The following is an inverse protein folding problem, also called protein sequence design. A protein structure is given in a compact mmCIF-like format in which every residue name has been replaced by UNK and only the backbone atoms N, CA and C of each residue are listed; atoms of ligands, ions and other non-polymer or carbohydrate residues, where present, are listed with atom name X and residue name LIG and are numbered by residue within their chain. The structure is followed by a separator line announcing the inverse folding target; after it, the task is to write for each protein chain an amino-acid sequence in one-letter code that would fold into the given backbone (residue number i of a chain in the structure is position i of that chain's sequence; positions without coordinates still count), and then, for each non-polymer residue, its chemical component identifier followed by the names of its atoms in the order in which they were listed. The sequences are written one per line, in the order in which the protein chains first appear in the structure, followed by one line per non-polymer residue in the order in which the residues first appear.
data_IF_261671391860
#
_entry.id   IF_261671391860
#
_cell.length_a   1.000
_cell.length_b   1.000
_cell.length_c   1.000
_cell.angle_alpha   90.00
_cell.angle_beta   90.00
_cell.angle_gamma   90.00
#
_symmetry.space_group_name_H-M   'P 1'
#
loop_
_entity.id
_entity.type
_entity.pdbx_description
1 polymer ?
#
# COMPACT_ATOMS: atom_id res chain seq x y z
N UNK A 1 13.36 3.12 -13.49
CA UNK A 1 15.18 4.13 -13.60
C UNK A 1 15.17 4.09 -11.61
N UNK A 2 15.33 3.05 -11.75
CA UNK A 2 16.00 2.89 -9.85
C UNK A 2 16.78 2.04 -9.63
N UNK A 3 17.46 1.61 -10.04
CA UNK A 3 18.98 0.84 -10.59
C UNK A 3 20.18 1.55 -9.78
N UNK A 4 19.99 2.80 -9.93
CA UNK A 4 21.62 3.03 -9.56
C UNK A 4 21.47 4.47 -8.27
N UNK A 5 20.69 4.03 -7.23
CA UNK A 5 20.98 4.48 -5.84
C UNK A 5 22.18 3.78 -5.44
N UNK A 6 23.65 4.22 -4.76
CA UNK A 6 24.11 3.70 -4.76
C UNK A 6 24.15 3.43 -2.69
N UNK A 7 23.71 2.18 -2.70
CA UNK A 7 23.58 1.88 -1.11
C UNK A 7 25.12 2.49 -0.32
N UNK A 8 24.80 3.74 0.66
CA UNK A 8 25.86 4.09 1.18
C UNK A 8 27.53 4.47 0.30
N UNK A 9 27.91 6.15 0.16
CA UNK A 9 29.22 5.89 -0.40
C UNK A 9 30.05 6.27 1.26
N UNK A 10 29.51 6.12 2.24
CA UNK A 10 30.08 5.45 3.36
C UNK A 10 30.50 4.35 3.85
N UNK A 11 31.80 3.89 3.75
CA UNK A 11 31.50 2.32 4.41
C UNK A 11 31.59 2.49 5.51
N UNK A 12 30.46 1.60 6.42
CA UNK A 12 30.46 1.75 7.46
C UNK A 12 31.78 0.46 8.15
N UNK A 13 32.83 1.05 8.67
CA UNK A 13 33.81 -0.06 9.02
C UNK A 13 33.74 -0.38 10.67
N UNK A 14 33.06 0.37 11.63
CA UNK A 14 32.37 0.26 12.64
C UNK A 14 31.69 -1.18 12.96
N UNK A 15 30.51 -1.01 12.04
CA UNK A 15 29.65 -1.92 11.88
C UNK A 15 29.25 -2.79 10.60
N UNK A 16 29.92 -3.75 10.62
CA UNK A 16 30.19 -4.39 9.37
C UNK A 16 28.75 -4.87 8.70
N UNK A 17 28.63 -5.06 7.46
CA UNK A 17 27.11 -5.87 7.81
C UNK A 17 27.71 -6.72 6.97
N UNK A 18 27.19 -8.31 7.22
CA UNK A 18 26.10 -8.19 8.48
C UNK A 18 25.94 -8.07 10.14
N UNK A 19 25.15 -7.20 10.35
CA UNK A 19 25.68 -7.04 11.78
C UNK A 19 24.91 -8.20 12.98
N UNK A 20 25.94 -9.02 13.45
CA UNK A 20 25.40 -9.55 14.53
C UNK A 20 26.35 -9.18 15.71
N UNK A 21 25.12 -9.27 16.85
CA UNK A 21 25.49 -8.47 18.54
C UNK A 21 26.51 -8.96 18.64
N UNK A 22 26.66 -10.74 19.02
CA UNK A 22 27.58 -11.22 19.62
C UNK A 22 29.05 -10.78 19.09
N UNK A 23 29.15 -10.01 17.81
CA UNK A 23 30.51 -9.56 17.62
C UNK A 23 30.69 -8.64 17.91
N UNK A 24 29.55 -7.34 18.10
CA UNK A 24 30.19 -6.21 18.79
C UNK A 24 30.03 -6.41 20.29
N UNK A 25 29.77 -7.52 20.94
CA UNK A 25 29.83 -7.59 22.35
C UNK A 25 31.09 -7.67 22.66
N UNK A 26 31.68 -9.09 21.60
CA UNK A 26 33.39 -9.91 21.76
C UNK A 26 34.10 -8.60 21.63
N UNK A 27 34.21 -7.84 20.63
CA UNK A 27 34.69 -6.97 20.67
C UNK A 27 34.79 -5.96 21.74
N UNK A 28 33.73 -5.30 22.75
CA UNK A 28 33.79 -4.48 23.70
C UNK A 28 34.57 -5.63 24.99
N UNK A 29 34.04 -6.70 25.04
CA UNK A 29 34.94 -7.59 25.94
C UNK A 29 36.36 -7.60 25.48
N UNK A 30 36.61 -7.50 24.49
CA UNK A 30 38.55 -7.64 24.34
C UNK A 30 38.79 -6.12 24.51
N UNK A 31 38.04 -5.42 24.67
CA UNK A 31 38.36 -3.91 25.33
C UNK A 31 38.47 -3.10 24.01
N UNK A 32 37.79 -3.13 23.09
CA UNK A 32 37.75 -2.53 21.71
C UNK A 32 37.01 -1.05 22.26
N UNK A 33 37.52 -0.10 22.36
CA UNK A 33 37.05 1.34 23.25
C UNK A 33 35.60 2.01 22.01
N UNK A 34 36.53 2.03 20.67
CA UNK A 34 35.47 2.70 19.69
C UNK A 34 34.52 1.56 19.69
N UNK A 35 34.48 0.32 19.58
CA UNK A 35 32.96 -0.19 19.83
C UNK A 35 31.81 -0.01 20.74
N UNK A 36 32.58 0.01 22.24
CA UNK A 36 32.27 0.33 23.55
C UNK A 36 31.22 1.68 23.52
N UNK A 37 32.18 2.62 22.85
CA UNK A 37 31.62 4.04 23.02
C UNK A 37 30.50 3.99 21.63
N UNK A 38 30.25 3.47 20.31
CA UNK A 38 29.92 3.25 19.23
C UNK A 38 28.30 3.15 20.01
N UNK A 39 28.30 1.56 20.96
CA UNK A 39 27.39 0.86 21.46
C UNK A 39 26.42 1.98 22.56
N UNK A 40 27.28 2.90 22.85
CA UNK A 40 26.86 3.62 24.21
C UNK A 40 26.34 4.92 23.85
N UNK A 41 26.84 4.87 22.51
CA UNK A 41 26.58 6.40 21.68
C UNK A 41 24.50 5.82 21.26
N UNK A 42 24.57 4.91 20.59
CA UNK A 42 23.51 4.50 20.26
C UNK A 42 22.16 4.11 21.42
N UNK A 43 22.71 3.71 22.30
CA UNK A 43 22.05 4.26 23.51
C UNK A 43 21.50 5.33 23.99
N UNK A 44 21.99 6.40 23.97
CA UNK A 44 21.81 7.39 24.47
C UNK A 44 21.11 8.28 23.54
N UNK A 45 21.35 7.93 22.33
CA UNK A 45 20.04 8.89 21.11
C UNK A 45 18.80 7.94 21.41
N UNK A 46 19.07 6.95 21.99
CA UNK A 46 17.82 6.08 21.61
C UNK A 46 17.15 7.21 22.96
N UNK A 47 17.73 7.44 23.99
CA UNK A 47 17.38 7.85 25.19
C UNK A 47 16.59 9.17 24.94
N UNK A 48 17.08 10.18 24.42
CA UNK A 48 17.27 11.49 24.02
C UNK A 48 15.61 11.08 22.95
N UNK A 49 15.73 10.26 22.12
CA UNK A 49 14.41 10.29 20.84
C UNK A 49 13.18 9.67 21.49
N UNK A 50 13.27 8.51 22.90
CA UNK A 50 12.57 8.76 23.71
C UNK A 50 12.11 9.06 24.57
N UNK A 51 12.86 10.04 25.28
CA UNK A 51 13.01 10.76 26.28
C UNK A 51 11.56 10.84 27.09
N UNK A 52 10.22 10.44 26.82
CA UNK A 52 8.91 10.43 27.25
C UNK A 52 8.62 12.37 27.61
N UNK A 53 9.25 13.08 27.07
CA UNK A 53 8.75 14.33 27.24
C UNK A 53 8.08 14.94 25.88
N UNK A 54 7.13 15.35 26.42
CA UNK A 54 6.34 16.19 25.44
C UNK A 54 6.92 17.36 24.85
N UNK A 55 6.97 17.85 23.11
CA UNK A 55 7.46 18.71 22.38
C UNK A 55 6.61 19.43 22.04
N UNK A 56 6.54 20.77 21.75
CA UNK A 56 5.62 21.88 21.92
C UNK A 56 5.76 22.39 20.22
N UNK A 57 4.65 23.32 19.80
CA UNK A 57 4.80 24.18 18.30
C UNK A 57 5.97 24.62 18.76
N UNK A 58 5.86 25.92 19.44
CA UNK A 58 6.80 26.59 19.54
C UNK A 58 8.92 26.40 19.35
N UNK A 59 8.97 25.09 19.95
CA UNK A 59 10.36 24.60 20.05
C UNK A 59 10.81 24.03 18.26
N UNK A 60 9.62 23.97 17.88
CA UNK A 60 9.70 23.53 15.97
C UNK A 60 10.73 25.21 15.70
N UNK A 61 10.46 26.22 16.43
CA UNK A 61 11.25 27.36 15.86
C UNK A 61 12.74 27.53 15.67
N UNK A 62 13.05 26.64 16.88
CA UNK A 62 14.79 26.55 16.88
C UNK A 62 15.13 25.29 15.52
N UNK A 63 14.48 24.73 15.19
CA UNK A 63 14.82 24.12 13.98
C UNK A 63 14.36 24.45 12.28
N UNK A 64 13.43 25.22 12.45
CA UNK A 64 12.89 26.70 11.10
C UNK A 64 14.30 27.49 11.06
N UNK A 65 14.81 28.10 12.54
CA UNK A 65 15.82 28.94 12.56
C UNK A 65 16.84 28.58 11.74
N UNK A 66 17.68 27.15 12.10
CA UNK A 66 18.78 26.72 11.75
C UNK A 66 19.21 25.47 10.77
N UNK A 67 17.72 25.72 10.14
CA UNK A 67 18.01 24.10 9.07
C UNK A 67 17.14 24.87 7.50
N UNK A 68 17.87 25.12 6.41
CA UNK A 68 16.97 25.14 5.07
C UNK A 68 16.44 24.56 4.64
N UNK A 69 16.59 23.49 5.53
CA UNK A 69 15.82 22.15 4.01
C UNK A 69 14.59 22.27 4.58
N UNK A 70 13.61 21.06 3.72
CA UNK A 70 12.04 20.81 4.00
C UNK A 70 11.76 20.29 6.03
N UNK A 71 10.97 20.49 6.43
CA UNK A 71 10.76 20.07 7.77
C UNK A 71 9.63 19.19 7.89
N UNK A 72 9.48 18.03 8.47
CA UNK A 72 8.26 17.06 8.06
C UNK A 72 8.15 16.50 9.78
N UNK A 73 6.59 16.68 10.03
CA UNK A 73 6.29 16.25 11.03
C UNK A 73 6.10 14.70 11.22
N UNK A 74 6.10 13.85 11.90
CA UNK A 74 5.62 12.35 11.90
C UNK A 74 4.60 12.26 13.21
N UNK A 75 4.14 11.53 13.16
CA UNK A 75 3.05 11.20 14.19
C UNK A 75 1.48 11.98 13.99
N UNK A 76 0.94 12.85 13.21
CA UNK A 76 -0.12 13.62 12.96
C UNK A 76 -1.15 12.26 13.34
N UNK A 77 -2.08 12.48 13.81
CA UNK A 77 -3.45 11.90 13.68
C UNK A 77 -4.79 12.77 14.08
N UNK A 78 -4.15 13.70 14.15
CA UNK A 78 -5.78 15.07 14.03
C UNK A 78 -5.87 15.83 12.83
N UNK A 79 -6.58 16.36 12.29
CA UNK A 79 -6.85 17.19 11.75
C UNK A 79 -6.50 18.60 12.31
N UNK A 80 -6.79 19.20 13.37
CA UNK A 80 -5.98 20.35 14.22
C UNK A 80 -4.99 20.13 13.50
N UNK A 81 -4.10 19.00 13.99
CA UNK A 81 -2.55 19.27 13.84
C UNK A 81 -1.96 19.54 12.83
N UNK A 82 -2.81 18.78 11.57
CA UNK A 82 -2.43 19.25 10.70
C UNK A 82 -2.56 20.38 10.18
N UNK A 83 -3.65 21.71 10.44
CA UNK A 83 -3.41 22.63 9.72
C UNK A 83 -2.56 23.37 11.24
N UNK A 84 -2.79 23.16 12.14
CA UNK A 84 -1.24 23.63 12.70
C UNK A 84 -0.03 23.79 12.09
N UNK A 85 0.12 22.72 11.52
CA UNK A 85 1.68 22.28 10.88
C UNK A 85 1.53 23.02 9.51
N UNK A 86 0.46 23.47 9.18
CA UNK A 86 0.31 24.56 7.84
C UNK A 86 0.51 25.61 8.26
N UNK A 87 -0.47 26.10 9.07
CA UNK A 87 0.03 27.53 10.16
C UNK A 87 1.47 27.83 10.31
N UNK A 88 2.52 26.93 10.87
CA UNK A 88 3.52 27.37 11.23
C UNK A 88 4.30 26.96 10.36
N UNK A 89 3.99 26.39 9.14
CA UNK A 89 4.67 26.78 7.81
C UNK A 89 5.74 25.95 7.58
N UNK A 90 5.29 24.44 8.24
CA UNK A 90 6.05 22.97 7.95
C UNK A 90 5.48 22.30 6.75
N UNK A 91 6.86 21.80 6.15
CA UNK A 91 6.71 21.37 4.89
C UNK A 91 5.72 19.93 4.84
N UNK A 92 5.63 19.26 5.58
CA UNK A 92 4.43 17.95 5.18
C UNK A 92 4.55 17.43 6.67
N UNK A 93 3.79 16.13 6.75
CA UNK A 93 3.17 15.99 7.50
C UNK A 93 3.63 14.42 7.67
N UNK A 94 3.56 13.52 8.03
CA UNK A 94 3.54 12.13 8.34
C UNK A 94 2.45 11.65 9.20
N UNK A 95 1.51 11.15 8.67
CA UNK A 95 0.11 10.12 9.36
C UNK A 95 0.62 9.09 10.32
N UNK A 96 1.05 8.85 11.39
CA UNK A 96 1.19 7.94 11.87
C UNK A 96 0.74 7.88 13.92
N UNK A 97 0.69 6.45 14.11
CA UNK A 97 0.31 6.06 15.47
C UNK A 97 1.69 5.45 16.00
N UNK A 98 2.66 5.69 15.12
CA UNK A 98 4.26 5.06 15.56
C UNK A 98 3.85 3.56 15.61
N UNK A 99 3.14 2.82 14.93
CA UNK A 99 2.72 1.39 14.30
C UNK A 99 2.14 0.70 15.85
N UNK A 100 1.16 1.87 16.20
CA UNK A 100 0.15 1.12 17.68
C UNK A 100 1.54 0.97 19.09
N UNK A 101 2.53 1.83 18.62
CA UNK A 101 3.71 1.62 20.23
C UNK A 101 3.85 2.80 21.02
N UNK A 102 2.89 3.69 20.71
CA UNK A 102 3.37 5.06 21.29
C UNK A 102 2.07 5.00 22.86
N UNK A 103 1.04 5.59 22.09
CA UNK A 103 -0.71 5.51 22.80
C UNK A 103 -1.32 4.14 22.41
N UNK A 104 -1.66 3.59 23.64
CA UNK A 104 -2.53 2.67 23.04
C UNK A 104 -3.74 2.58 23.24
N UNK A 105 -4.63 2.03 22.16
CA UNK A 105 -5.45 2.62 22.05
C UNK A 105 -6.20 3.57 20.57
N UNK A 106 -4.92 4.81 20.82
CA UNK A 106 -5.00 5.16 20.03
C UNK A 106 -5.84 4.63 18.01
N UNK A 107 -6.36 5.49 17.33
CA UNK A 107 -7.22 5.43 16.56
C UNK A 107 -6.04 4.95 15.24
N UNK A 108 -6.63 3.68 14.65
CA UNK A 108 -5.78 3.51 13.29
C UNK A 108 -5.30 4.57 12.36
N UNK A 109 -4.27 4.66 12.05
CA UNK A 109 -3.92 5.66 11.78
C UNK A 109 -4.33 5.78 10.00
N UNK A 110 -4.94 5.14 9.55
CA UNK A 110 -5.57 4.95 7.96
C UNK A 110 -7.34 5.93 8.09
N UNK A 111 -7.64 5.83 9.16
CA UNK A 111 -8.92 6.51 9.81
C UNK A 111 -8.34 8.18 9.72
N UNK A 112 -7.27 8.26 10.63
CA UNK A 112 -6.64 9.57 10.71
C UNK A 112 -6.48 10.49 9.73
N UNK A 113 -5.42 9.31 8.25
CA UNK A 113 -5.49 9.69 7.50
C UNK A 113 -6.98 10.38 6.39
N UNK A 114 -7.93 9.86 6.35
CA UNK A 114 -9.08 9.76 5.93
C UNK A 114 -9.71 10.80 6.36
N UNK A 115 -9.51 11.44 7.78
CA UNK A 115 -10.21 12.23 8.30
C UNK A 115 -9.29 13.38 7.99
N UNK A 116 -8.17 13.20 7.52
CA UNK A 116 -7.13 14.84 7.82
C UNK A 116 -6.90 15.08 6.13
N UNK A 117 -7.19 14.40 4.91
CA UNK A 117 -7.20 14.80 3.98
C UNK A 117 -8.55 14.75 3.39
N UNK A 118 -9.44 14.75 4.29
CA UNK A 118 -11.00 14.76 3.40
C UNK A 118 -10.88 16.86 4.14
N UNK A 119 -9.67 17.38 4.97
CA UNK A 119 -9.89 18.93 5.10
C UNK A 119 -9.99 19.37 3.55
N UNK A 120 -10.45 20.73 3.19
CA UNK A 120 -10.11 21.52 2.24
C UNK A 120 -9.01 21.66 2.23
N UNK A 121 -8.23 22.59 3.23
CA UNK A 121 -7.59 23.40 3.21
C UNK A 121 -5.85 22.64 3.18
N UNK A 122 -6.11 21.16 3.71
CA UNK A 122 -5.31 19.88 3.13
C UNK A 122 -5.32 19.62 1.88
N UNK A 123 -6.32 19.47 1.33
CA UNK A 123 -5.98 19.15 0.29
C UNK A 123 -5.43 20.26 -0.90
N UNK A 124 -5.97 21.45 -0.65
CA UNK A 124 -5.10 22.74 -1.28
C UNK A 124 -4.17 22.51 -1.45
N UNK A 125 -3.84 23.05 -0.33
CA UNK A 125 -2.45 22.98 0.41
C UNK A 125 -1.33 21.65 -0.53
N UNK A 126 -1.81 21.06 -0.53
CA UNK A 126 -1.10 19.70 -1.27
C UNK A 126 -1.43 19.73 -2.67
N UNK A 127 -2.01 20.03 -3.11
CA UNK A 127 -2.16 20.32 -4.92
C UNK A 127 -1.78 21.47 -5.18
N UNK A 128 -1.59 23.09 -4.44
CA UNK A 128 -0.31 23.81 -4.24
C UNK A 128 1.05 23.51 -4.44
N UNK A 129 1.08 22.05 -4.20
CA UNK A 129 2.44 21.67 -3.92
C UNK A 129 3.40 21.86 -2.16
N UNK A 130 2.71 22.98 -1.54
CA UNK A 130 3.29 23.22 -0.53
C UNK A 130 3.01 22.62 0.78
N UNK A 131 2.46 21.72 0.39
CA UNK A 131 2.27 20.64 2.13
C UNK A 131 2.42 19.40 1.56
N UNK A 132 3.48 18.35 1.98
CA UNK A 132 3.22 16.85 2.04
C UNK A 132 2.96 16.18 2.73
N UNK A 133 1.93 15.02 2.35
CA UNK A 133 1.54 14.29 3.32
C UNK A 133 1.47 12.87 3.11
N UNK A 134 2.46 11.96 3.87
CA UNK A 134 2.86 10.89 4.06
C UNK A 134 2.06 9.86 4.76
N UNK A 135 2.14 8.55 4.66
CA UNK A 135 1.84 7.82 5.63
C UNK A 135 2.29 6.33 5.96
N UNK A 136 2.26 6.33 7.11
CA UNK A 136 2.97 4.62 7.64
C UNK A 136 1.62 3.84 8.51
N UNK A 137 2.51 2.69 9.06
CA UNK A 137 1.54 2.38 10.27
C UNK A 137 0.66 1.27 9.59
N UNK A 138 0.88 -0.19 8.93
CA UNK A 138 0.99 -1.25 8.82
C UNK A 138 0.68 -1.56 7.28
N UNK A 139 1.27 -0.68 6.09
CA UNK A 139 1.64 -1.32 5.04
C UNK A 139 2.22 -2.79 4.65
N UNK A 140 1.31 -3.80 4.23
CA UNK A 140 1.73 -4.90 3.92
C UNK A 140 1.99 -5.31 2.29
N UNK A 141 0.80 -4.80 1.84
CA UNK A 141 0.54 -5.17 0.70
C UNK A 141 0.44 -4.05 -0.44
N UNK A 142 0.65 -4.28 -1.81
CA UNK A 142 0.10 -2.89 -2.45
C UNK A 142 -1.25 -2.30 -2.86
N UNK A 143 -2.48 -3.64 -2.01
CA UNK A 143 -3.62 -2.65 -2.24
C UNK A 143 -3.40 -1.69 -1.07
N UNK A 144 -2.58 -2.22 0.48
CA UNK A 144 -2.28 -1.00 1.51
C UNK A 144 -1.72 0.13 0.92
N UNK A 145 -0.81 0.36 0.03
CA UNK A 145 -0.52 1.17 -0.85
C UNK A 145 -1.52 1.95 -1.39
N UNK A 146 -1.55 1.43 -2.46
CA UNK A 146 -3.05 2.46 -3.37
C UNK A 146 -4.13 2.79 -2.49
N UNK A 147 -4.73 2.26 -1.41
CA UNK A 147 -5.85 2.73 -0.59
C UNK A 147 -4.84 4.34 0.21
N UNK A 148 -4.04 3.71 0.48
CA UNK A 148 -3.62 4.91 1.42
C UNK A 148 -3.30 6.45 0.37
N UNK A 149 -3.18 5.86 -1.11
CA UNK A 149 -2.72 6.90 -1.96
C UNK A 149 -4.10 7.43 -2.54
N UNK A 150 -5.15 6.64 -2.44
CA UNK A 150 -6.61 7.01 -2.85
C UNK A 150 -7.10 7.95 -2.22
N UNK A 151 -6.82 7.95 -0.21
CA UNK A 151 -6.89 8.71 0.18
C UNK A 151 -6.34 10.05 0.47
N UNK A 152 -5.05 10.19 -0.39
CA UNK A 152 -4.70 11.20 -0.92
C UNK A 152 -3.05 11.71 0.00
N UNK A 153 -2.76 10.24 0.50
CA UNK A 153 -0.96 10.51 0.44
C UNK A 153 -0.44 10.60 -0.46
N UNK A 154 0.63 10.60 -0.29
CA UNK A 154 1.95 11.48 -1.20
C UNK A 154 2.80 10.55 -1.97
N UNK A 155 3.35 9.63 -0.91
CA UNK A 155 3.69 8.15 -0.05
C UNK A 155 3.64 7.56 1.27
N UNK A 156 4.14 6.33 0.72
CA UNK A 156 4.23 5.88 2.29
C UNK A 156 5.32 5.16 2.95
N UNK A 157 5.71 4.68 4.03
CA UNK A 157 6.63 4.35 4.93
C UNK A 157 6.29 2.94 5.15
N UNK A 158 7.48 2.20 5.24
CA UNK A 158 7.30 0.93 5.70
C UNK A 158 8.60 0.49 6.57
N UNK A 159 8.55 -0.17 7.63
CA UNK A 159 8.95 -0.50 8.42
C UNK A 159 9.33 -1.88 8.76
N UNK A 160 8.34 -2.32 9.79
CA UNK A 160 8.30 -3.92 10.33
C UNK A 160 8.79 -4.66 8.98
N UNK A 161 8.18 -4.96 7.78
CA UNK A 161 8.41 -5.34 6.57
C UNK A 161 10.12 -5.13 6.90
N UNK A 162 10.39 -4.25 6.19
CA UNK A 162 11.83 -3.77 5.65
C UNK A 162 12.89 -4.20 7.13
N UNK A 163 12.42 -4.14 8.29
CA UNK A 163 13.29 -5.01 9.69
C UNK A 163 13.30 -6.14 9.44
N UNK A 164 12.07 -7.09 9.33
CA UNK A 164 12.11 -8.22 9.23
C UNK A 164 12.92 -8.75 7.68
N UNK A 165 13.11 -8.05 6.72
CA UNK A 165 14.10 -8.48 5.71
C UNK A 165 15.18 -8.56 6.32
N UNK A 166 15.53 -7.67 6.98
CA UNK A 166 17.05 -7.49 7.01
C UNK A 166 17.42 -8.25 7.83
N UNK A 167 16.65 -9.04 8.99
CA UNK A 167 16.96 -10.01 10.44
C UNK A 167 17.36 -11.04 9.70
N UNK A 168 16.55 -11.47 7.93
CA UNK A 168 16.34 -12.91 7.46
C UNK A 168 17.26 -12.88 6.75
N UNK A 169 17.84 -11.56 5.86
CA UNK A 169 18.93 -11.73 4.67
C UNK A 169 19.45 -10.51 4.46
N UNK A 170 19.44 -9.90 5.50
CA UNK A 170 20.14 -8.23 5.18
C UNK A 170 19.21 -7.36 4.14
N UNK A 171 20.58 -7.10 3.64
CA UNK A 171 20.48 -5.59 2.80
C UNK A 171 19.53 -6.95 1.26
N UNK A 172 19.95 -7.94 1.23
CA UNK A 172 19.09 -8.72 0.12
C UNK A 172 18.16 -8.84 0.59
N UNK A 173 17.18 -9.29 1.80
CA UNK A 173 16.05 -9.60 2.38
C UNK A 173 15.50 -8.39 2.54
N UNK A 174 16.29 -7.15 2.53
CA UNK A 174 15.35 -5.69 2.59
C UNK A 174 15.07 -5.70 1.04
N UNK A 175 15.91 -5.64 0.51
CA UNK A 175 15.91 -5.53 -1.19
C UNK A 175 14.36 -6.40 -2.25
N UNK A 176 14.27 -7.82 -1.26
CA UNK A 176 13.31 -8.57 -1.56
C UNK A 176 11.67 -8.47 -0.94
N UNK A 177 11.45 -7.62 0.36
CA UNK A 177 10.64 -6.96 0.66
C UNK A 177 10.15 -5.69 -0.35
N UNK A 178 11.06 -5.00 -0.47
CA UNK A 178 10.90 -3.92 -0.93
C UNK A 178 10.12 -4.02 -2.28
N UNK A 179 11.21 -4.87 -3.43
CA UNK A 179 10.36 -5.62 -4.90
C UNK A 179 9.44 -6.14 -4.80
N UNK A 180 9.09 -7.16 -3.46
CA UNK A 180 8.08 -7.37 -3.64
C UNK A 180 6.60 -6.68 -3.34
N UNK A 181 6.98 -5.80 -2.55
CA UNK A 181 5.97 -4.61 -2.44
C UNK A 181 5.86 -3.99 -3.25
N UNK A 182 6.35 -3.22 -4.28
CA UNK A 182 6.43 -2.69 -5.26
C UNK A 182 5.82 -3.34 -6.42
N UNK A 183 6.28 -4.55 -6.80
CA UNK A 183 5.46 -5.53 -7.68
C UNK A 183 3.86 -5.70 -7.86
N UNK A 184 3.52 -5.97 -6.45
CA UNK A 184 2.07 -6.15 -5.52
C UNK A 184 1.41 -5.02 -6.09
N UNK A 185 2.00 -4.07 -5.59
CA UNK A 185 1.40 -2.71 -5.82
C UNK A 185 1.32 -2.40 -7.61
N UNK A 186 2.15 -2.68 -8.40
CA UNK A 186 1.93 -2.41 -9.49
C UNK A 186 0.93 -3.47 -10.40
N UNK A 187 0.87 -4.62 -10.12
CA UNK A 187 -0.07 -5.51 -10.50
C UNK A 187 -1.55 -5.70 -10.09
N UNK A 188 -1.53 -4.91 -8.49
CA UNK A 188 -2.79 -4.57 -8.04
C UNK A 188 -3.49 -3.03 -8.75
N UNK A 189 -2.87 -1.95 -9.29
CA UNK A 189 -2.97 -1.19 -9.65
C UNK A 189 -3.76 -1.24 -11.15
N UNK A 190 -2.69 -2.14 -12.04
CA UNK A 190 -3.23 -2.47 -13.44
C UNK A 190 -4.40 -3.09 -13.42
N UNK A 191 -4.66 -4.62 -12.48
CA UNK A 191 -6.14 -5.68 -11.91
C UNK A 191 -6.79 -4.30 -11.46
N UNK A 192 -6.50 -2.74 -10.84
CA UNK A 192 -7.82 -2.08 -10.88
C UNK A 192 -8.30 -1.40 -12.27
N UNK A 193 -7.35 -1.42 -12.94
CA UNK A 193 -7.77 -0.45 -14.13
C UNK A 193 -7.13 0.59 -14.34
N UNK A 194 -6.02 1.07 -13.78
CA UNK A 194 -5.37 2.31 -13.62
C UNK A 194 -3.95 1.89 -14.60
N UNK A 195 -3.39 2.66 -15.08
CA UNK A 195 -2.23 3.10 -15.39
C UNK A 195 -1.16 3.90 -14.89
N UNK A 196 -1.30 4.85 -13.98
CA UNK A 196 -0.48 5.58 -13.15
C UNK A 196 -1.42 6.04 -12.05
N UNK A 197 -0.55 5.79 -10.87
CA UNK A 197 -1.09 5.98 -9.49
C UNK A 197 -1.62 7.19 -9.21
N UNK A 198 -1.15 8.49 -10.09
CA UNK A 198 -2.00 9.63 -9.83
C UNK A 198 -3.59 9.56 -10.46
N UNK A 199 -3.70 8.41 -11.12
CA UNK A 199 -4.96 8.46 -11.62
C UNK A 199 -6.07 8.46 -10.40
N UNK A 200 -5.46 7.51 -9.34
CA UNK A 200 -6.08 7.27 -8.26
C UNK A 200 -6.11 8.26 -7.47
N UNK A 201 -5.10 9.17 -6.64
CA UNK A 201 -5.10 10.03 -5.69
C UNK A 201 -6.28 11.01 -5.54
N UNK A 202 -6.63 11.01 -4.32
CA UNK A 202 -7.93 11.25 -4.23
C UNK A 202 -9.32 11.06 -4.70
N UNK A 203 -9.46 9.49 -5.31
CA UNK A 203 -10.32 9.37 -5.72
C UNK A 203 -10.78 7.58 -4.72
N UNK A 204 -10.51 7.97 -3.54
CA UNK A 204 -10.72 6.75 -2.79
C UNK A 204 -12.30 5.93 -3.00
N UNK A 205 -13.53 6.67 -3.41
CA UNK A 205 -14.61 6.04 -3.37
C UNK A 205 -14.67 5.36 -5.29
N UNK A 206 -14.10 6.14 -6.15
CA UNK A 206 -13.42 5.16 -7.42
C UNK A 206 -12.99 3.89 -7.36
N UNK A 207 -12.07 4.42 -6.55
CA UNK A 207 -10.85 3.30 -6.17
C UNK A 207 -11.27 2.45 -5.86
N UNK A 208 -11.99 2.87 -4.39
CA UNK A 208 -12.57 1.02 -3.27
C UNK A 208 -13.32 0.16 -3.77
N UNK A 209 -14.39 1.14 -4.40
CA UNK A 209 -15.15 -0.06 -5.53
C UNK A 209 -14.67 -0.69 -6.35
N UNK A 210 -13.54 -0.75 -6.98
CA UNK A 210 -12.89 -1.45 -7.83
C UNK A 210 -12.12 -2.61 -7.22
N UNK A 211 -11.32 -2.38 -5.67
CA UNK A 211 -10.82 -3.23 -5.29
C UNK A 211 -11.57 -4.33 -4.69
N UNK A 212 -12.55 -3.84 -4.22
CA UNK A 212 -13.61 -4.81 -3.50
C UNK A 212 -14.31 -5.77 -4.69
N UNK A 213 -14.13 -5.45 -6.36
CA UNK A 213 -15.02 -6.11 -7.02
C UNK A 213 -14.19 -6.76 -7.95
N UNK A 214 -13.03 -6.63 -7.86
CA UNK A 214 -12.14 -7.64 -9.19
C UNK A 214 -11.19 -8.81 -8.79
N UNK A 215 -11.68 -9.68 -9.21
CA UNK A 215 -11.08 -11.11 -9.49
C UNK A 215 -11.36 -11.26 -11.01
N UNK A 216 -10.50 -11.29 -12.24
CA UNK A 216 -10.23 -12.07 -13.33
C UNK A 216 -10.44 -10.96 -14.50
N UNK A 217 -9.53 -10.77 -15.08
CA UNK A 217 -8.43 -11.01 -16.47
C UNK A 217 -8.82 -12.03 -17.20
N UNK A 218 -9.32 -12.01 -17.76
CA UNK A 218 -9.60 -13.86 -18.49
C UNK A 218 -9.08 -13.37 -20.10
N UNK A 219 -8.11 -14.61 -20.43
CA UNK A 219 -7.48 -14.29 -21.52
C UNK A 219 -8.47 -15.14 -22.72
N UNK A 220 -8.80 -14.23 -24.20
CA UNK A 220 -10.02 -13.89 -24.72
C UNK A 220 -10.12 -16.21 -25.48
N UNK A 221 -8.95 -16.85 -25.59
CA UNK A 221 -9.36 -18.06 -25.58
C UNK A 221 -9.79 -19.00 -24.58
N UNK A 222 -10.45 -18.24 -23.35
CA UNK A 222 -10.78 -18.90 -22.45
C UNK A 222 -11.83 -18.81 -22.61
N UNK A 223 -12.39 -17.48 -22.41
CA UNK A 223 -13.90 -17.02 -22.88
C UNK A 223 -14.33 -18.26 -24.08
N UNK A 224 -13.93 -18.24 -25.39
CA UNK A 224 -14.36 -19.11 -26.43
C UNK A 224 -14.46 -20.91 -26.01
N UNK A 225 -13.73 -21.23 -25.28
CA UNK A 225 -13.25 -22.36 -24.97
C UNK A 225 -14.61 -22.83 -23.60
N UNK A 226 -14.79 -22.14 -22.73
CA UNK A 226 -15.97 -22.01 -21.76
C UNK A 226 -17.49 -22.06 -22.54
N UNK A 227 -17.44 -21.06 -23.58
CA UNK A 227 -18.61 -20.81 -24.52
C UNK A 227 -19.07 -22.30 -25.26
N UNK A 228 -17.91 -22.86 -26.28
CA UNK A 228 -18.24 -23.69 -26.20
C UNK A 228 -18.67 -25.33 -25.84
N UNK A 229 -17.76 -24.98 -24.95
CA UNK A 229 -18.42 -26.39 -23.40
C UNK A 229 -19.37 -26.45 -22.96
N UNK A 230 -20.42 -24.53 -22.64
CA UNK A 230 -21.33 -24.71 -22.47
C UNK A 230 -22.71 -25.28 -23.24
N UNK A 231 -22.45 -24.74 -24.74
CA UNK A 231 -22.93 -24.68 -25.77
C UNK A 231 -23.22 -26.17 -26.14
N UNK A 232 -22.56 -26.98 -25.92
CA UNK A 232 -22.26 -28.42 -26.17
C UNK A 232 -23.22 -29.38 -24.85
N UNK A 233 -23.18 -28.39 -23.39
CA UNK A 233 -23.88 -29.23 -22.70
C UNK A 233 -25.28 -29.00 -23.14
N UNK A 234 -25.76 -27.58 -23.41
CA UNK A 234 -26.99 -27.64 -23.91
C UNK A 234 -27.08 -28.49 -24.09
N UNK A 235 -26.89 -28.65 -26.16
CA UNK A 235 -27.35 -29.30 -27.01
C UNK A 235 -27.36 -30.78 -26.82
N UNK A 236 -26.47 -31.14 -25.94
CA UNK A 236 -26.58 -32.57 -25.21
C UNK A 236 -27.82 -32.72 -24.15
N UNK A 237 -28.13 -31.56 -23.33
CA UNK A 237 -29.77 -31.67 -22.64
C UNK A 237 -30.86 -31.91 -23.02
N UNK A 238 -30.63 -31.43 -24.04
CA UNK A 238 -31.82 -31.22 -24.90
C UNK A 238 -33.01 -30.53 -24.36
N UNK A 239 -33.14 -29.34 -24.29
CA UNK A 239 -34.06 -28.76 -22.80
C UNK A 239 -35.28 -28.72 -23.75
N UNK A 240 -36.40 -29.41 -22.95
CA UNK A 240 -37.97 -29.37 -23.29
C UNK A 240 -38.85 -28.38 -22.19
N UNK A 241 -39.93 -27.83 -22.69
CA UNK A 241 -40.80 -26.96 -21.34
C UNK A 241 -40.55 -27.80 -20.05
N UNK A 242 -40.93 -29.08 -20.00
CA UNK A 242 -41.17 -29.56 -18.69
C UNK A 242 -39.47 -30.04 -18.29
N UNK A 243 -38.19 -30.05 -18.96
CA UNK A 243 -37.05 -29.93 -18.42
C UNK A 243 -35.93 -28.58 -19.13
N UNK A 244 -36.19 -27.75 -17.85
CA UNK A 244 -35.57 -26.20 -18.69
C UNK A 244 -33.87 -26.86 -18.47
N UNK A 245 -32.82 -26.15 -19.06
CA UNK A 245 -31.80 -25.60 -18.87
C UNK A 245 -31.71 -24.77 -17.99
N UNK A 246 -31.34 -24.63 -17.12
CA UNK A 246 -30.72 -23.72 -16.20
C UNK A 246 -29.39 -23.42 -15.91
N UNK A 247 -29.08 -22.07 -16.15
CA UNK A 247 -27.47 -21.54 -16.18
C UNK A 247 -27.40 -20.70 -15.68
N UNK A 248 -27.06 -21.23 -14.04
CA UNK A 248 -26.71 -20.57 -12.55
C UNK A 248 -25.86 -19.01 -12.92
N UNK A 249 -26.00 -18.67 -12.76
CA UNK A 249 -24.74 -17.26 -12.28
C UNK A 249 -23.89 -17.43 -11.50
N UNK A 250 -23.21 -17.82 -11.53
CA UNK A 250 -21.82 -17.43 -10.31
C UNK A 250 -22.21 -15.59 -9.42
N UNK A 251 -21.79 -16.17 -7.90
CA UNK A 251 -21.88 -14.97 -7.05
C UNK A 251 -21.17 -14.22 -7.29
N UNK A 252 -19.97 -14.30 -8.32
CA UNK A 252 -18.84 -13.29 -8.68
C UNK A 252 -19.02 -12.53 -9.55
N UNK A 253 -18.28 -11.69 -10.45
CA UNK A 253 -18.31 -10.98 -11.97
C UNK A 253 -19.03 -11.91 -12.90
N UNK A 254 -19.82 -11.45 -13.40
CA UNK A 254 -20.91 -11.98 -14.54
C UNK A 254 -19.60 -12.38 -15.78
N UNK A 255 -19.71 -12.97 -16.43
CA UNK A 255 -18.88 -13.83 -17.26
C UNK A 255 -19.64 -13.01 -18.80
N UNK A 256 -19.37 -11.88 -18.75
CA UNK A 256 -19.98 -10.82 -19.95
C UNK A 256 -19.44 -11.19 -21.33
N UNK A 257 -17.87 -11.61 -21.27
CA UNK A 257 -17.11 -11.95 -23.02
C UNK A 257 -18.32 -13.75 -22.95
N UNK A 258 -17.74 -14.62 -22.13
CA UNK A 258 -18.92 -15.87 -22.54
C UNK A 258 -19.96 -15.83 -22.65
N UNK A 259 -21.29 -15.14 -22.31
CA UNK A 259 -22.38 -14.63 -22.73
C UNK A 259 -22.41 -13.96 -24.33
N UNK A 260 -21.55 -12.56 -24.84
CA UNK A 260 -21.33 -12.80 -26.03
C UNK A 260 -21.00 -13.86 -26.70
N UNK A 261 -19.92 -14.70 -26.71
CA UNK A 261 -19.43 -16.00 -27.68
C UNK A 261 -20.96 -16.66 -27.58
N UNK A 262 -21.89 -17.07 -26.56
CA UNK A 262 -22.71 -17.81 -26.57
C UNK A 262 -23.95 -17.29 -27.62
N UNK A 263 -24.21 -16.45 -27.23
CA UNK A 263 -25.10 -15.04 -28.27
C UNK A 263 -24.79 -15.50 -29.63
N UNK A 264 -22.97 -15.11 -29.83
CA UNK A 264 -22.93 -15.53 -31.01
C UNK A 264 -23.36 -16.53 -32.11
N UNK A 265 -23.03 -17.76 -31.41
CA UNK A 265 -23.81 -19.37 -31.87
C UNK A 265 -24.63 -19.72 -31.75
N UNK A 266 -25.93 -18.65 -31.16
CA UNK A 266 -27.10 -18.33 -30.95
C UNK A 266 -27.39 -18.18 -32.60
N UNK A 267 -27.17 -16.86 -32.66
CA UNK A 267 -26.65 -16.12 -34.04
C UNK A 267 -26.48 -16.88 -35.22
N UNK A 268 -25.73 -17.79 -35.17
CA UNK A 268 -25.07 -18.76 -35.54
C UNK A 268 -25.60 -19.92 -36.17
N UNK A 269 -27.26 -19.97 -35.64
CA UNK A 269 -27.84 -21.33 -35.07
C UNK A 269 -27.42 -22.49 -34.82
N UNK A 270 -26.03 -22.20 -33.91
CA UNK A 270 -24.97 -23.29 -33.33
C UNK A 270 -25.88 -23.73 -31.94
N UNK A 271 -26.84 -23.03 -31.58
CA UNK A 271 -27.28 -23.16 -30.18
C UNK A 271 -28.65 -22.58 -30.03
N UNK A 272 -29.67 -22.86 -29.24
CA UNK A 272 -31.35 -22.79 -29.31
C UNK A 272 -31.82 -22.33 -27.98
N UNK A 273 -32.34 -21.43 -27.40
CA UNK A 273 -32.54 -20.94 -25.91
C UNK A 273 -34.32 -21.48 -25.63
N UNK A 274 -34.86 -21.89 -26.81
CA UNK A 274 -36.09 -21.84 -26.97
C UNK A 274 -36.97 -22.62 -25.34
N UNK A 275 -36.12 -23.23 -24.60
CA UNK A 275 -36.36 -23.53 -23.18
C UNK A 275 -35.54 -23.48 -22.52
N UNK A 276 -34.47 -22.57 -22.33
CA UNK A 276 -33.83 -22.23 -21.26
C UNK A 276 -34.07 -21.23 -20.22
N UNK A 277 -33.51 -21.17 -18.92
CA UNK A 277 -34.26 -20.35 -17.89
C UNK A 277 -32.69 -19.70 -17.63
N UNK A 278 -32.43 -18.17 -17.16
CA UNK A 278 -31.35 -17.57 -16.25
C UNK A 278 -31.55 -17.74 -15.17
N UNK A 279 -30.79 -17.93 -14.04
CA UNK A 279 -31.20 -17.55 -12.71
C UNK A 279 -30.26 -16.07 -12.30
N UNK A 280 -30.76 -15.14 -11.89
CA UNK A 280 -29.53 -14.29 -11.66
C UNK A 280 -29.80 -14.54 -10.41
N UNK A 281 -28.71 -15.20 -9.39
CA UNK A 281 -28.23 -14.71 -7.80
C UNK A 281 -27.51 -13.66 -7.18
#
# INVERSE_FOLDING_TARGET
MIHDIPCSPLGHPLFPFPFYPSVLQSRIERGDKEAAEAHTLGKLLLQETNSGEFKTWDQLKLLQDNWDGPIILKGIQHVDDAIKAIDVGISGIIISNHGGRQVDGALPSIIALENITADQRVQDTQRAGKFTVLFDSGIRTGSDVLKAIALGAQAVLVARPFMYGLAINGETGVEEVLRGLLADTEISLGLSGYKDINDIWYKKEDFMIKVLLFVTIRPPWATISIANYIAKRINTFNPTPEKPFVLGLPTGSPPIPTYKALIKLVKEGKLSYVHGTVLVH
#
